data_IF_619571042192
#
_entry.id   IF_619571042192
#
_cell.length_a   1.000
_cell.length_b   1.000
_cell.length_c   1.000
_cell.angle_alpha   90.00
_cell.angle_beta   90.00
_cell.angle_gamma   90.00
#
_symmetry.space_group_name_H-M   'P 1'
#
loop_
_entity.id
_entity.type
_entity.pdbx_description
1 polymer ?
#
# COMPACT_ATOMS: atom_id res chain seq x y z
N UNK A 1 13.30 -8.63 10.97
CA UNK A 1 12.58 -9.52 9.85
C UNK A 1 11.97 -7.73 9.10
N UNK A 2 12.50 -6.65 9.75
CA UNK A 2 12.06 -5.07 9.32
C UNK A 2 13.19 -4.79 8.09
N UNK A 3 14.22 -4.95 8.20
CA UNK A 3 15.48 -4.46 7.27
C UNK A 3 15.09 -4.72 6.03
N UNK A 4 14.26 -5.58 5.46
CA UNK A 4 14.12 -6.20 3.60
C UNK A 4 13.17 -5.19 3.52
N UNK A 5 12.23 -4.91 4.59
CA UNK A 5 10.68 -4.16 3.99
C UNK A 5 11.11 -2.70 3.91
N UNK A 6 11.52 -2.17 4.56
CA UNK A 6 12.56 -0.56 4.96
C UNK A 6 13.17 -0.13 3.80
N UNK A 7 14.63 -1.27 3.38
CA UNK A 7 14.98 -1.01 2.22
C UNK A 7 14.49 -1.11 0.84
N UNK A 8 13.34 -1.80 0.77
CA UNK A 8 12.23 -1.70 -0.61
C UNK A 8 11.78 -0.60 -0.73
N UNK A 9 11.26 -0.08 0.52
CA UNK A 9 10.30 1.33 0.31
C UNK A 9 11.54 2.45 0.00
N UNK A 10 12.92 2.20 1.00
CA UNK A 10 14.10 3.43 0.87
C UNK A 10 14.16 3.33 -0.66
N UNK A 11 14.55 2.58 -1.61
CA UNK A 11 14.98 2.22 -3.03
C UNK A 11 13.53 2.22 -3.60
N UNK A 12 12.39 2.04 -3.34
CA UNK A 12 10.88 2.73 -4.06
C UNK A 12 11.71 4.36 -4.05
N UNK A 13 11.25 4.76 -2.94
CA UNK A 13 11.43 6.54 -2.78
C UNK A 13 12.59 6.54 -4.03
N UNK A 14 13.90 6.17 -4.08
CA UNK A 14 15.14 6.79 -4.85
C UNK A 14 14.53 6.26 -6.34
N UNK A 15 13.87 4.72 -6.56
CA UNK A 15 13.79 4.64 -7.52
C UNK A 15 12.62 5.78 -8.59
N UNK A 16 11.61 6.13 -7.71
CA UNK A 16 10.64 7.29 -8.28
C UNK A 16 11.43 8.43 -7.77
N UNK A 17 12.05 9.13 -7.09
CA UNK A 17 13.14 10.26 -7.21
C UNK A 17 13.96 10.41 -8.50
N UNK A 18 14.46 9.42 -9.06
CA UNK A 18 15.58 9.05 -9.94
C UNK A 18 15.08 8.79 -11.19
N UNK A 19 13.76 8.51 -11.30
CA UNK A 19 13.03 7.87 -12.59
C UNK A 19 13.18 6.78 -13.40
N UNK A 20 13.94 6.29 -12.50
CA UNK A 20 14.34 4.90 -12.64
C UNK A 20 13.22 3.72 -12.78
N UNK A 21 12.75 3.77 -14.26
CA UNK A 21 11.64 3.68 -14.65
C UNK A 21 11.23 2.16 -14.47
N UNK A 22 12.42 1.21 -14.48
CA UNK A 22 12.13 -0.27 -14.48
C UNK A 22 12.49 -0.96 -13.16
N UNK A 23 12.81 -0.22 -11.92
CA UNK A 23 12.99 -0.46 -10.97
C UNK A 23 11.72 -0.42 -9.82
N UNK A 24 11.38 0.90 -10.26
CA UNK A 24 9.78 1.30 -9.44
C UNK A 24 8.96 0.22 -9.76
N UNK A 25 8.19 -0.23 -10.98
CA UNK A 25 7.42 -1.48 -11.04
C UNK A 25 7.82 -2.68 -10.26
N UNK A 26 9.10 -3.02 -10.36
CA UNK A 26 9.51 -4.24 -9.82
C UNK A 26 9.37 -4.21 -8.08
N UNK A 27 9.47 -3.13 -7.84
CA UNK A 27 9.44 -2.94 -6.19
C UNK A 27 8.01 -2.77 -5.92
N UNK A 28 7.47 -2.16 -6.64
CA UNK A 28 5.88 -2.39 -6.68
C UNK A 28 5.46 -3.52 -6.24
N UNK A 29 6.24 -4.56 -7.36
CA UNK A 29 5.79 -5.67 -6.93
C UNK A 29 6.01 -6.52 -6.03
N UNK A 30 7.08 -6.52 -5.54
CA UNK A 30 7.27 -7.56 -4.68
C UNK A 30 6.80 -6.36 -3.38
N UNK A 31 6.78 -5.27 -3.61
CA UNK A 31 5.84 -4.64 -1.91
C UNK A 31 4.41 -5.63 -1.92
N UNK A 32 4.35 -5.39 -3.07
CA UNK A 32 2.49 -5.93 -2.90
C UNK A 32 2.56 -7.30 -2.40
N UNK A 33 3.18 -8.02 -3.13
CA UNK A 33 3.55 -9.52 -2.55
C UNK A 33 3.70 -9.90 -0.81
N UNK A 34 4.13 -8.79 -0.30
CA UNK A 34 4.28 -8.84 1.06
C UNK A 34 3.23 -8.58 2.04
N UNK A 35 2.03 -8.10 1.19
CA UNK A 35 0.85 -6.97 2.30
C UNK A 35 0.58 -8.08 3.49
N UNK A 36 -0.02 -7.46 4.02
CA UNK A 36 0.04 -7.87 5.28
C UNK A 36 -0.59 -7.03 6.26
N UNK A 37 -1.62 -7.29 7.20
CA UNK A 37 -2.44 -5.98 8.21
C UNK A 37 -1.55 -5.33 8.90
N UNK A 38 -0.35 -5.66 9.28
CA UNK A 38 0.73 -4.72 9.87
C UNK A 38 1.85 -3.45 9.08
N UNK A 39 1.98 -3.96 7.70
CA UNK A 39 2.69 -3.11 6.97
C UNK A 39 1.24 -2.40 5.83
N UNK A 40 -0.04 -2.70 5.56
CA UNK A 40 -0.62 -2.35 4.51
C UNK A 40 -0.83 -0.28 4.40
N UNK A 41 -0.78 -0.33 5.76
CA UNK A 41 -1.21 1.47 6.38
C UNK A 41 0.31 2.02 5.80
N UNK A 42 1.23 1.41 6.03
CA UNK A 42 2.12 2.11 5.63
C UNK A 42 2.93 1.94 4.11
N UNK A 43 2.69 0.58 3.50
CA UNK A 43 2.80 1.22 1.72
C UNK A 43 1.84 1.68 1.16
N UNK A 44 0.44 1.45 1.45
CA UNK A 44 -0.14 2.66 1.12
C UNK A 44 0.44 3.95 1.21
N UNK A 45 0.26 4.71 2.39
CA UNK A 45 1.18 5.67 2.78
C UNK A 45 2.43 5.91 1.64
N UNK A 46 3.32 5.13 1.71
CA UNK A 46 4.14 4.68 0.27
C UNK A 46 4.01 5.20 -0.80
N UNK A 47 3.33 4.35 -1.21
CA UNK A 47 2.51 4.23 -2.42
C UNK A 47 1.54 5.81 -2.92
N UNK A 48 1.40 6.50 -2.32
CA UNK A 48 0.93 7.90 -2.00
C UNK A 48 2.27 8.73 -2.49
N UNK A 49 3.10 9.02 -1.62
CA UNK A 49 4.42 9.74 -1.49
C UNK A 49 4.89 9.25 -2.80
N UNK A 50 5.30 8.40 -3.05
CA UNK A 50 5.60 7.72 -4.29
C UNK A 50 4.87 7.11 -5.53
N UNK A 51 4.32 7.68 -5.97
CA UNK A 51 2.72 7.90 -7.25
C UNK A 51 2.83 6.50 -7.86
N UNK A 52 2.74 5.43 -7.15
CA UNK A 52 2.77 4.15 -7.35
C UNK A 52 1.39 3.65 -7.00
N UNK A 53 0.76 4.17 -8.33
CA UNK A 53 -0.31 4.16 -8.86
C UNK A 53 -1.22 1.93 -8.63
N UNK A 54 0.30 1.26 -8.74
CA UNK A 54 -0.29 -0.28 -9.34
C UNK A 54 0.31 -0.88 -7.12
N UNK A 55 1.25 -0.21 -6.63
CA UNK A 55 1.09 -0.68 -5.21
C UNK A 55 -0.23 -0.12 -4.27
N UNK A 56 -0.72 1.64 -5.20
CA UNK A 56 -1.51 2.04 -4.25
C UNK A 56 -2.93 0.88 -4.40
N UNK A 57 -3.37 0.60 -6.03
CA UNK A 57 -3.70 -0.58 -6.03
C UNK A 57 -4.00 -1.85 -5.64
N UNK A 58 -3.19 -2.02 -5.06
CA UNK A 58 -2.93 -3.92 -4.01
C UNK A 58 -2.95 -3.75 -3.29
N UNK A 59 -2.63 -1.92 -2.25
CA UNK A 59 -3.09 -1.89 -1.30
C UNK A 59 -4.83 -2.33 -0.78
N UNK A 60 -5.22 -1.62 -1.94
CA UNK A 60 -6.74 -1.74 -1.74
C UNK A 60 -7.51 -2.45 -2.26
N UNK A 61 -6.93 -3.31 -2.99
CA UNK A 61 -7.51 -4.76 -3.29
C UNK A 61 -7.47 -5.47 -2.36
N UNK A 62 -6.05 -5.43 -1.05
CA UNK A 62 -6.06 -6.66 -0.05
C UNK A 62 -6.82 -5.70 0.89
N UNK A 63 -6.87 -4.52 1.12
CA UNK A 63 -7.85 -4.09 2.31
C UNK A 63 -9.50 -4.58 2.07
N UNK A 64 -10.07 -4.31 0.66
CA UNK A 64 -11.30 -5.38 0.09
C UNK A 64 -11.49 -6.63 0.51
N UNK A 65 -10.91 -7.40 -0.18
CA UNK A 65 -10.77 -8.54 0.40
C UNK A 65 -10.60 -8.68 1.79
N UNK A 66 -9.92 -8.25 2.97
CA UNK A 66 -9.96 -8.39 4.53
C UNK A 66 -11.69 -7.98 4.63
N UNK A 67 -12.15 -7.28 4.37
CA UNK A 67 -13.65 -6.14 4.75
C UNK A 67 -14.24 -7.52 4.11
N UNK A 68 -14.21 -7.79 3.32
CA UNK A 68 -15.37 -9.23 2.49
C UNK A 68 -15.35 -10.12 3.05
N UNK A 69 -14.11 -10.62 3.43
CA UNK A 69 -14.08 -12.17 4.34
C UNK A 69 -14.75 -11.90 5.78
N UNK A 70 -14.92 -10.69 5.89
CA UNK A 70 -14.99 -10.16 7.53
C UNK A 70 -13.59 -10.81 8.71
N UNK A 71 -13.01 -10.55 7.70
CA UNK A 71 -11.31 -10.97 8.50
C UNK A 71 -11.27 -9.43 9.45
N UNK A 72 -11.43 -9.47 10.90
CA UNK A 72 -11.33 -8.27 11.29
C UNK A 72 -9.66 -7.36 11.29
N UNK A 73 -9.71 -6.20 11.12
CA UNK A 73 -8.63 -5.25 10.82
C UNK A 73 -8.89 -4.95 12.17
N UNK A 74 -7.72 -4.13 12.36
CA UNK A 74 -7.29 -3.71 13.63
C UNK A 74 -7.43 -2.47 13.69
N UNK A 75 -8.55 -1.74 14.93
CA UNK A 75 -8.67 -0.41 14.47
C UNK A 75 -7.76 0.53 14.51
N UNK A 76 -6.35 0.11 15.74
CA UNK A 76 -5.18 1.03 15.40
C UNK A 76 -4.27 0.90 14.11
N UNK A 77 -4.95 0.01 13.55
CA UNK A 77 -4.38 0.02 11.74
C UNK A 77 -4.88 0.79 11.14
N UNK A 78 -6.34 1.26 10.74
CA UNK A 78 -7.38 1.56 10.73
C UNK A 78 -6.76 3.54 10.70
N UNK A 79 -6.28 3.85 11.67
CA UNK A 79 -6.07 5.17 12.48
C UNK A 79 -4.44 5.32 11.83
N UNK A 80 -4.02 4.92 11.12
CA UNK A 80 -2.42 4.79 10.56
C UNK A 80 -2.63 5.07 9.06
N UNK A 81 -4.09 5.34 8.75
CA UNK A 81 -4.31 5.05 6.96
C UNK A 81 -4.22 7.09 6.92
N UNK A 82 -3.82 7.87 6.21
CA UNK A 82 -4.79 8.74 5.37
C UNK A 82 -6.37 9.07 5.22
N UNK A 83 -6.89 10.06 5.86
CA UNK A 83 -8.42 10.31 5.47
C UNK A 83 -8.22 9.87 3.93
N UNK A 84 -7.44 10.85 3.02
CA UNK A 84 -7.77 10.73 1.65
C UNK A 84 -7.80 9.20 1.51
N UNK A 85 -6.53 8.24 1.66
CA UNK A 85 -6.82 6.61 1.43
C UNK A 85 -8.21 6.32 1.54
N UNK A 86 -8.63 6.79 3.26
CA UNK A 86 -9.78 5.98 3.54
C UNK A 86 -10.88 6.40 2.31
N UNK A 87 -11.50 7.66 2.30
CA UNK A 87 -12.04 8.37 1.44
C UNK A 87 -11.69 7.63 0.03
N UNK A 88 -11.23 7.71 -0.35
CA UNK A 88 -10.90 6.45 -1.64
C UNK A 88 -11.57 5.21 -1.37
N UNK A 89 -10.86 4.41 -0.79
CA UNK A 89 -11.12 2.65 -0.52
C UNK A 89 -12.71 2.67 -0.33
N UNK A 90 -13.30 3.66 0.30
CA UNK A 90 -14.69 3.68 0.83
C UNK A 90 -15.94 4.03 -0.48
N UNK A 91 -15.13 5.25 -0.99
CA UNK A 91 -15.88 5.32 -2.81
C UNK A 91 -15.98 4.50 -3.54
N UNK A 92 -14.85 3.60 -3.61
CA UNK A 92 -14.84 2.58 -4.42
C UNK A 92 -15.58 1.42 -4.20
N UNK A 93 -15.61 1.08 -2.89
CA UNK A 93 -16.32 0.02 -2.49
C UNK A 93 -17.87 0.34 -2.73
N UNK A 94 -18.45 1.89 -2.07
CA UNK A 94 -19.84 2.00 -2.30
C UNK A 94 -20.33 2.31 -3.98
N UNK A 95 -19.53 2.60 -4.86
CA UNK A 95 -20.31 2.39 -6.32
C UNK A 95 -20.12 1.41 -7.29
N UNK A 96 -19.79 -0.03 -6.82
CA UNK A 96 -20.39 -1.21 -6.58
C UNK A 96 -21.52 -1.72 -6.51
#
# INVERSE_FOLDING_TARGET
>A
MFDDQQKAIDLLYFANKYDFLTLKPKLETVLGKKLCKENVSLLASTADKTNSLQLRQACIDFLRNLFNKKEGFPDEELDKFDAKFLKDLFSQALNN
#
